data_IF_211143950643
#
_entry.id   IF_211143950643
#
_cell.length_a   1.000
_cell.length_b   1.000
_cell.length_c   1.000
_cell.angle_alpha   90.00
_cell.angle_beta   90.00
_cell.angle_gamma   90.00
#
_symmetry.space_group_name_H-M   'P 1'
#
loop_
_entity.id
_entity.type
_entity.pdbx_description
1 polymer ?
#
# COMPACT_ATOMS: atom_id res chain seq x y z
N UNK A 1 9.18 4.12 24.03
CA UNK A 1 8.70 4.14 22.85
C UNK A 1 7.85 3.59 22.51
N UNK A 2 6.37 2.78 23.21
CA UNK A 2 5.32 2.04 23.61
C UNK A 2 3.92 2.96 23.73
N UNK A 3 4.60 4.36 23.50
CA UNK A 3 2.68 4.91 23.99
C UNK A 3 2.15 5.77 22.63
N UNK A 4 2.96 6.13 21.29
CA UNK A 4 2.04 6.21 20.14
C UNK A 4 1.63 5.43 19.51
N UNK A 5 1.42 4.02 19.63
CA UNK A 5 0.39 3.22 18.77
C UNK A 5 -0.60 3.22 19.91
N UNK A 6 -1.28 3.59 20.86
CA UNK A 6 -2.15 3.44 21.65
C UNK A 6 -3.20 3.60 20.30
N UNK A 7 -3.06 2.97 19.72
CA UNK A 7 -4.76 3.01 18.37
C UNK A 7 -6.05 2.63 19.43
N UNK A 8 -5.85 1.84 20.66
CA UNK A 8 -7.25 1.72 21.28
C UNK A 8 -8.14 2.96 21.96
N UNK A 9 -7.03 4.53 21.89
CA UNK A 9 -7.77 5.75 22.31
C UNK A 9 -8.68 6.23 21.63
N UNK A 10 -8.47 5.67 20.22
CA UNK A 10 -9.53 6.82 18.56
C UNK A 10 -10.58 5.76 18.48
N UNK A 11 -12.20 6.51 18.24
CA UNK A 11 -13.05 6.06 18.11
C UNK A 11 -13.73 5.14 16.96
N UNK A 12 -14.13 3.88 16.73
CA UNK A 12 -13.90 2.76 16.39
C UNK A 12 -14.13 3.48 14.69
N UNK A 13 -14.93 4.42 14.19
CA UNK A 13 -15.07 5.14 12.96
C UNK A 13 -13.89 5.75 12.76
N UNK A 14 -12.97 6.11 13.46
CA UNK A 14 -11.27 6.98 12.88
C UNK A 14 -11.27 5.85 12.34
N UNK A 15 -10.64 4.51 13.07
CA UNK A 15 -10.00 3.19 12.52
C UNK A 15 -10.76 2.69 11.52
N UNK A 16 -11.73 2.83 11.08
CA UNK A 16 -12.45 2.07 10.11
C UNK A 16 -11.92 3.14 8.72
N UNK A 17 -12.35 4.65 8.75
CA UNK A 17 -11.71 5.48 8.14
C UNK A 17 -10.60 5.36 7.51
N UNK A 18 -9.83 5.38 8.69
CA UNK A 18 -7.92 5.03 8.67
C UNK A 18 -8.14 3.88 7.49
N UNK A 19 -8.72 2.78 7.90
CA UNK A 19 -8.30 1.43 7.65
C UNK A 19 -8.85 1.63 5.86
N UNK A 20 -9.98 2.42 5.90
CA UNK A 20 -10.84 2.29 4.43
C UNK A 20 -9.58 3.68 3.46
N UNK A 21 -9.13 4.20 3.75
CA UNK A 21 -7.99 5.67 3.01
C UNK A 21 -6.68 4.40 3.08
N UNK A 22 -6.02 3.69 4.04
CA UNK A 22 -4.90 2.73 3.86
C UNK A 22 -5.07 1.46 2.46
N UNK A 23 -7.04 1.21 2.73
CA UNK A 23 -6.64 0.35 1.15
C UNK A 23 -6.90 1.03 0.30
N UNK A 24 -7.54 2.38 -0.07
CA UNK A 24 -7.71 3.64 -1.43
C UNK A 24 -6.27 3.61 -1.69
N UNK A 25 -4.85 3.83 -0.84
CA UNK A 25 -3.96 4.06 -1.47
C UNK A 25 -3.28 3.07 -2.04
N UNK A 26 -3.24 1.27 -1.25
CA UNK A 26 -2.76 0.27 -1.67
C UNK A 26 -3.67 0.25 -3.43
N UNK A 27 -4.72 0.17 -3.12
CA UNK A 27 -5.27 -0.14 -4.66
C UNK A 27 -4.50 0.79 -5.91
N UNK A 28 -4.52 2.09 -5.57
CA UNK A 28 -3.90 3.13 -6.20
C UNK A 28 -2.62 2.87 -6.53
N UNK A 29 -2.12 2.17 -5.28
CA UNK A 29 -0.33 2.24 -5.61
C UNK A 29 -0.72 1.45 -7.08
N UNK A 30 -1.36 -0.01 -6.37
CA UNK A 30 -0.85 -1.32 -7.15
C UNK A 30 -1.65 -1.44 -8.40
N UNK A 31 -2.46 -0.67 -8.80
CA UNK A 31 -2.99 -0.03 -10.47
C UNK A 31 -1.86 0.54 -11.15
N UNK A 32 -1.10 1.69 -10.41
CA UNK A 32 0.08 2.21 -11.28
C UNK A 32 1.13 2.02 -11.13
N UNK A 33 1.64 0.81 -10.16
CA UNK A 33 2.52 -0.72 -10.59
C UNK A 33 2.44 -1.20 -11.62
N UNK A 34 0.66 -1.72 -11.71
CA UNK A 34 0.90 -2.25 -12.97
C UNK A 34 0.64 -1.64 -14.16
N UNK A 35 0.50 -0.56 -14.33
CA UNK A 35 -0.05 0.44 -15.55
C UNK A 35 1.82 0.78 -16.19
N UNK A 36 2.61 1.16 -15.17
CA UNK A 36 4.42 1.48 -15.12
C UNK A 36 4.84 0.02 -15.24
N UNK A 37 4.53 -0.92 -14.92
CA UNK A 37 4.88 -2.38 -15.52
C UNK A 37 4.39 -2.73 -16.75
N UNK A 38 3.50 -2.55 -17.30
CA UNK A 38 3.06 -2.84 -18.98
C UNK A 38 3.68 -1.85 -19.82
N UNK A 39 3.86 -0.61 -19.20
CA UNK A 39 4.58 0.06 -19.75
C UNK A 39 5.97 0.05 -20.53
N UNK A 40 6.75 -0.65 -19.12
CA UNK A 40 8.18 -0.90 -19.32
C UNK A 40 8.60 -1.93 -20.64
N UNK A 41 7.54 -3.15 -19.94
CA UNK A 41 7.17 -4.04 -20.88
C UNK A 41 7.21 -4.15 -22.27
N UNK A 42 6.69 -2.82 -22.23
CA UNK A 42 6.18 -2.51 -23.92
C UNK A 42 7.64 -2.18 -24.42
N UNK A 43 8.20 -1.19 -23.96
CA UNK A 43 9.24 -0.34 -24.44
C UNK A 43 10.16 -1.37 -24.38
N UNK A 44 10.65 -1.98 -23.31
CA UNK A 44 11.56 -3.26 -23.40
C UNK A 44 11.37 -4.16 -24.56
N UNK A 45 10.06 -4.84 -25.50
CA UNK A 45 10.18 -5.70 -26.41
C UNK A 45 10.52 -4.56 -27.28
N UNK A 46 10.04 -3.28 -27.33
CA UNK A 46 10.07 -2.73 -28.59
C UNK A 46 11.42 -2.39 -28.84
N UNK A 47 12.33 -1.99 -28.43
CA UNK A 47 13.64 -1.46 -27.94
C UNK A 47 15.23 -2.28 -27.59
N UNK A 48 14.73 -3.46 -26.97
CA UNK A 48 15.86 -4.22 -26.02
C UNK A 48 16.44 -3.56 -24.99
N UNK A 49 17.85 -3.87 -24.91
CA UNK A 49 19.12 -4.03 -23.92
C UNK A 49 19.08 -2.36 -23.85
N UNK A 50 18.80 -1.09 -25.13
CA UNK A 50 19.20 -0.23 -24.99
C UNK A 50 18.19 0.92 -24.49
N UNK A 51 16.95 0.33 -24.03
CA UNK A 51 16.09 0.75 -23.10
C UNK A 51 16.88 1.07 -21.44
N UNK A 52 17.21 0.03 -21.25
CA UNK A 52 17.73 0.09 -19.84
C UNK A 52 18.26 1.30 -19.66
N UNK A 53 19.32 1.88 -20.91
CA UNK A 53 20.36 3.26 -20.52
C UNK A 53 19.58 4.29 -20.56
N UNK A 54 18.71 4.47 -21.21
CA UNK A 54 17.94 6.18 -21.69
C UNK A 54 16.83 6.12 -20.65
N UNK A 55 16.64 5.16 -19.63
CA UNK A 55 15.53 5.73 -18.70
C UNK A 55 14.31 4.68 -17.83
N UNK A 56 15.13 3.20 -18.04
CA UNK A 56 14.00 2.34 -17.37
C UNK A 56 14.71 2.09 -16.11
N UNK A 57 15.93 2.00 -16.13
CA UNK A 57 16.69 2.30 -14.75
C UNK A 57 15.70 3.15 -13.65
N UNK A 58 15.63 4.30 -14.06
CA UNK A 58 14.33 5.36 -13.14
C UNK A 58 13.18 4.71 -13.46
N UNK A 59 12.50 4.38 -14.03
CA UNK A 59 11.27 3.69 -14.00
C UNK A 59 11.42 2.89 -13.46
N UNK A 60 12.38 2.12 -13.41
CA UNK A 60 12.14 0.77 -12.20
C UNK A 60 12.42 1.29 -10.74
N UNK A 61 13.28 2.31 -10.24
CA UNK A 61 13.35 2.93 -9.05
C UNK A 61 11.71 3.08 -8.53
N UNK A 62 11.20 4.14 -10.03
CA UNK A 62 10.29 4.72 -8.95
C UNK A 62 9.14 3.27 -8.85
N UNK A 63 9.07 2.44 -9.66
CA UNK A 63 8.27 1.48 -9.42
C UNK A 63 8.21 0.38 -7.72
N UNK A 64 9.78 0.41 -7.66
CA UNK A 64 10.23 0.08 -6.36
C UNK A 64 9.86 0.46 -5.31
N UNK A 65 10.21 1.78 -5.17
CA UNK A 65 9.38 3.28 -4.26
C UNK A 65 8.47 3.00 -4.34
N UNK A 66 7.08 3.12 -4.81
CA UNK A 66 6.19 2.95 -5.28
C UNK A 66 5.23 1.75 -4.53
N UNK A 67 6.09 0.40 -4.43
CA UNK A 67 5.86 -0.72 -3.90
C UNK A 67 6.09 -0.91 -2.57
N UNK A 68 7.05 -0.34 -2.33
CA UNK A 68 7.35 0.13 -0.34
C UNK A 68 6.30 0.88 0.45
N UNK A 69 6.06 1.63 -0.66
CA UNK A 69 4.95 2.91 0.02
C UNK A 69 3.79 1.63 -0.02
N UNK A 70 3.47 1.46 -0.94
CA UNK A 70 2.15 0.06 -0.99
C UNK A 70 2.24 -0.58 0.25
N UNK A 71 2.91 -1.47 0.28
CA UNK A 71 3.55 -2.13 1.42
C UNK A 71 3.62 -1.83 3.07
N UNK A 72 3.52 -0.47 3.19
CA UNK A 72 3.80 0.55 3.91
C UNK A 72 2.40 0.89 4.51
N UNK A 73 1.65 0.82 3.49
CA UNK A 73 -0.08 1.43 3.83
C UNK A 73 -0.59 0.09 3.57
N UNK A 74 -0.49 -1.14 3.59
CA UNK A 74 -0.74 -2.21 3.55
C UNK A 74 -0.97 -2.86 5.20
N UNK A 75 0.29 -2.98 5.83
CA UNK A 75 0.27 -2.92 7.22
C UNK A 75 -0.05 -2.15 8.00
N UNK A 76 -0.23 -0.64 7.47
CA UNK A 76 -1.64 0.28 8.35
C UNK A 76 -2.76 -0.68 8.33
N UNK A 77 -3.34 -0.37 7.24
CA UNK A 77 -4.52 -1.82 7.25
C UNK A 77 -4.78 -2.71 7.84
N UNK A 78 -3.66 -3.82 7.93
CA UNK A 78 -3.44 -5.04 8.46
C UNK A 78 -3.66 -4.62 9.78
N UNK A 79 -3.10 -3.66 10.56
CA UNK A 79 -3.35 -3.06 12.08
C UNK A 79 -4.51 -2.52 12.37
N UNK A 80 -4.96 -1.87 11.56
CA UNK A 80 -6.20 -1.67 11.50
C UNK A 80 -7.46 -2.71 11.69
N UNK A 81 -7.36 -3.14 10.58
CA UNK A 81 -8.24 -4.54 10.48
C UNK A 81 -8.54 -5.59 11.46
N UNK A 82 -7.23 -5.68 12.20
CA UNK A 82 -7.11 -6.24 13.63
C UNK A 82 -7.52 -5.97 14.51
N UNK A 83 -7.29 -4.53 15.02
CA UNK A 83 -8.11 -3.82 15.91
C UNK A 83 -9.61 -3.96 15.76
N UNK A 84 -9.84 -3.40 14.18
CA UNK A 84 -11.36 -3.61 14.01
C UNK A 84 -12.09 -4.78 14.86
N UNK A 85 -11.99 -5.74 14.27
CA UNK A 85 -11.80 -7.27 14.01
C UNK A 85 -12.11 -7.65 15.81
N UNK A 86 -11.06 -7.27 16.39
CA UNK A 86 -11.13 -7.72 18.08
C UNK A 86 -12.27 -6.61 18.83
N UNK A 87 -12.36 -5.45 18.38
CA UNK A 87 -13.52 -4.64 18.94
C UNK A 87 -15.18 -5.32 18.82
N UNK A 88 -15.24 -6.37 17.21
CA UNK A 88 -15.92 -6.66 16.74
C UNK A 88 -16.26 -8.11 17.51
N UNK A 89 -15.23 -8.66 17.94
CA UNK A 89 -15.39 -9.97 18.62
C UNK A 89 -15.73 -10.09 19.94
N UNK A 90 -15.14 -8.91 21.15
CA UNK A 90 -15.28 -8.19 22.45
C UNK A 90 -16.78 -7.54 22.28
N UNK A 91 -17.78 -7.43 21.02
CA UNK A 91 -18.86 -6.93 21.13
C UNK A 91 -19.94 -7.78 21.22
N UNK A 92 -19.68 -9.03 19.90
CA UNK A 92 -19.95 -10.38 20.01
C UNK A 92 -20.00 -11.35 21.76
N UNK A 93 -18.86 -10.91 22.27
CA UNK A 93 -18.52 -12.24 23.11
C UNK A 93 -19.38 -11.52 24.54
N UNK A 94 -20.20 -10.72 24.51
CA UNK A 94 -20.91 -10.49 25.66
C UNK A 94 -22.44 -11.15 25.63
#
# INVERSE_FOLDING_TARGET
MKRFFDITRYPGLFIFVLAGVSLAVVAYATYNLLNLSMANLAFLRKHGLVALTSGGLVQFVQIVLSGIVALAFFLLYKICESELILRYRRWIGR
#
